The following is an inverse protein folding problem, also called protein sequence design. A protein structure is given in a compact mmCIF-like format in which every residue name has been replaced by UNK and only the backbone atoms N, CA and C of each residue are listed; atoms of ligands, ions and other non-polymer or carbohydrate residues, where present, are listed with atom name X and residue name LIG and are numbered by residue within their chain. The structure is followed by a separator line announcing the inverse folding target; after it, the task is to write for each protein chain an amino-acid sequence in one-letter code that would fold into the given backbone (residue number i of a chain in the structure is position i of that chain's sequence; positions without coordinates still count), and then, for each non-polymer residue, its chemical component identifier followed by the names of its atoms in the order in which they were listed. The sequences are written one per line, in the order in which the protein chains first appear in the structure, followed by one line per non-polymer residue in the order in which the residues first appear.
data_IF_110197619583
#
_entry.id   IF_110197619583
#
_cell.length_a   1.000
_cell.length_b   1.000
_cell.length_c   1.000
_cell.angle_alpha   90.00
_cell.angle_beta   90.00
_cell.angle_gamma   90.00
#
_symmetry.space_group_name_H-M   'P 1'
#
loop_
_entity.id
_entity.type
_entity.pdbx_description
1 polymer ?
#
# COMPACT_ATOMS: atom_id res chain seq x y z
N UNK A 1 60.44 39.97 -21.05
CA UNK A 1 61.58 39.81 -20.17
C UNK A 1 60.65 39.76 -19.10
N UNK A 2 60.99 37.63 -18.53
CA UNK A 2 60.74 37.27 -17.11
C UNK A 2 59.98 37.32 -16.03
N UNK A 3 58.85 36.57 -15.96
CA UNK A 3 58.17 36.53 -14.46
C UNK A 3 59.46 36.02 -13.30
N UNK A 4 59.17 36.32 -12.13
CA UNK A 4 58.63 35.32 -11.51
C UNK A 4 57.66 35.71 -10.15
N UNK A 5 57.40 34.65 -9.41
CA UNK A 5 57.05 33.27 -9.21
C UNK A 5 55.57 32.62 -8.33
N UNK A 6 55.52 31.15 -8.45
CA UNK A 6 54.44 30.80 -7.78
C UNK A 6 55.38 30.12 -6.89
N UNK A 7 54.90 29.16 -5.82
CA UNK A 7 53.92 28.14 -6.08
C UNK A 7 53.33 27.54 -4.89
N UNK A 8 52.47 26.90 -4.85
CA UNK A 8 51.87 25.83 -4.22
C UNK A 8 51.30 24.75 -5.17
N UNK A 9 51.34 23.57 -4.95
CA UNK A 9 51.13 22.26 -6.13
C UNK A 9 50.06 21.29 -5.12
N UNK A 10 49.37 20.62 -5.50
CA UNK A 10 49.53 19.38 -5.78
C UNK A 10 48.05 18.85 -6.24
N UNK A 11 47.81 18.30 -7.35
CA UNK A 11 48.23 16.99 -8.23
C UNK A 11 47.74 15.85 -7.98
N UNK A 12 46.58 15.21 -8.72
CA UNK A 12 47.31 13.91 -9.43
C UNK A 12 45.75 13.34 -9.60
N UNK A 13 45.19 13.58 -11.14
CA UNK A 13 45.36 12.72 -12.16
C UNK A 13 44.25 11.14 -11.69
N UNK A 14 43.79 10.78 -12.58
CA UNK A 14 43.82 10.05 -13.92
C UNK A 14 42.89 9.70 -15.01
N UNK A 15 43.27 9.34 -16.27
CA UNK A 15 42.63 8.50 -17.07
C UNK A 15 41.11 7.87 -17.25
N UNK A 16 40.47 9.09 -18.52
CA UNK A 16 40.07 8.27 -19.73
C UNK A 16 40.55 7.31 -20.63
N UNK A 17 39.74 6.12 -20.51
CA UNK A 17 39.13 5.14 -21.68
C UNK A 17 38.29 4.60 -21.81
N UNK A 18 38.02 4.56 -22.86
CA UNK A 18 36.46 3.97 -23.53
C UNK A 18 35.96 3.73 -23.68
N UNK A 19 34.80 4.18 -24.62
CA UNK A 19 33.25 4.02 -24.84
C UNK A 19 33.31 2.81 -25.88
N UNK A 20 32.70 2.36 -25.36
CA UNK A 20 31.84 0.79 -26.61
C UNK A 20 30.30 1.30 -26.87
N UNK A 21 29.65 0.80 -27.75
CA UNK A 21 28.51 1.50 -27.83
C UNK A 21 27.59 0.14 -27.78
N UNK A 22 26.32 0.39 -27.10
CA UNK A 22 25.80 -0.63 -26.98
C UNK A 22 24.07 -0.71 -27.88
N UNK A 23 24.49 -1.70 -28.70
CA UNK A 23 23.22 -1.84 -29.85
C UNK A 23 21.70 -2.55 -29.30
N UNK A 24 20.82 -2.51 -29.45
CA UNK A 24 19.79 -2.60 -28.94
C UNK A 24 19.20 -4.12 -29.64
N UNK A 25 18.31 -4.86 -28.68
CA UNK A 25 17.59 -6.15 -28.52
C UNK A 25 17.03 -6.36 -29.27
N UNK A 26 16.77 -6.69 -30.80
CA UNK A 26 15.92 -6.62 -31.50
C UNK A 26 15.10 -8.32 -31.45
N UNK A 27 13.47 -8.38 -31.21
CA UNK A 27 12.38 -9.17 -31.69
C UNK A 27 13.35 -10.69 -32.20
N UNK A 28 12.74 -11.70 -31.30
CA UNK A 28 12.46 -13.07 -31.31
C UNK A 28 11.11 -13.41 -32.52
N UNK A 29 10.99 -13.12 -33.67
CA UNK A 29 10.12 -13.70 -34.57
C UNK A 29 10.66 -15.13 -34.77
N UNK A 30 9.76 -16.32 -34.19
CA UNK A 30 9.47 -17.27 -34.66
C UNK A 30 8.69 -17.69 -35.98
N UNK A 31 9.42 -18.04 -36.57
CA UNK A 31 9.75 -18.51 -38.55
C UNK A 31 8.63 -19.96 -38.52
N UNK A 32 7.33 -19.33 -39.25
CA UNK A 32 6.36 -20.91 -39.56
C UNK A 32 7.70 -21.39 -41.27
N UNK A 33 8.09 -22.58 -40.95
CA UNK A 33 8.38 -23.67 -41.96
C UNK A 33 7.96 -25.08 -41.71
N UNK A 34 7.39 -25.37 -43.05
CA UNK A 34 6.78 -26.98 -43.00
C UNK A 34 7.41 -27.38 -43.87
N UNK A 35 7.85 -28.93 -43.84
CA UNK A 35 8.16 -29.78 -44.92
C UNK A 35 7.69 -31.13 -44.80
N UNK A 36 7.29 -31.62 -45.84
CA UNK A 36 6.62 -33.11 -46.16
C UNK A 36 7.72 -33.68 -46.06
N UNK A 37 7.11 -35.03 -45.70
CA UNK A 37 7.35 -36.64 -46.49
C UNK A 37 6.97 -37.42 -45.20
N UNK A 38 6.31 -38.47 -45.80
CA UNK A 38 6.16 -39.52 -46.72
C UNK A 38 6.66 -40.69 -45.74
N UNK A 39 6.16 -41.99 -45.45
CA UNK A 39 4.97 -42.74 -45.88
C UNK A 39 4.82 -44.03 -44.85
N UNK A 40 3.84 -44.67 -44.88
CA UNK A 40 3.48 -46.04 -44.69
C UNK A 40 2.54 -47.00 -43.25
N UNK A 41 1.41 -47.25 -43.99
CA UNK A 41 0.21 -47.81 -43.55
C UNK A 41 1.06 -48.76 -42.20
N UNK A 42 -0.53 -49.04 -41.15
CA UNK A 42 -1.00 -50.21 -41.05
C UNK A 42 -2.33 -49.97 -39.73
N UNK A 43 -3.48 -50.12 -40.36
CA UNK A 43 -4.53 -50.91 -39.51
C UNK A 43 -5.32 -50.18 -38.73
N UNK A 44 -6.22 -49.91 -38.91
CA UNK A 44 -8.15 -50.28 -38.38
C UNK A 44 -8.30 -49.74 -36.47
N UNK A 45 -9.40 -49.85 -36.00
CA UNK A 45 -10.74 -48.55 -36.61
C UNK A 45 -11.09 -47.80 -35.72
N UNK A 46 -12.01 -46.41 -35.96
CA UNK A 46 -12.60 -45.78 -35.12
C UNK A 46 -13.95 -46.29 -34.34
N UNK A 47 -14.40 -46.04 -32.68
CA UNK A 47 -15.47 -46.39 -32.23
C UNK A 47 -14.81 -45.34 -30.80
N UNK A 48 -15.37 -44.37 -30.97
CA UNK A 48 -16.37 -43.55 -29.98
C UNK A 48 -16.71 -44.02 -28.18
N UNK A 49 -16.08 -42.92 -27.95
CA UNK A 49 -17.25 -42.41 -26.49
C UNK A 49 -16.42 -43.13 -25.16
N UNK A 50 -15.48 -42.34 -24.09
CA UNK A 50 -16.39 -41.40 -23.27
C UNK A 50 -15.09 -40.84 -22.18
N UNK A 51 -16.51 -39.48 -22.24
CA UNK A 51 -15.95 -38.51 -20.86
C UNK A 51 -15.31 -39.30 -19.46
N UNK A 52 -13.89 -39.52 -19.26
CA UNK A 52 -13.75 -40.15 -17.81
C UNK A 52 -13.51 -39.02 -17.12
N UNK A 53 -14.69 -38.78 -16.44
CA UNK A 53 -14.25 -38.19 -14.98
C UNK A 53 -12.83 -37.90 -14.53
N UNK A 54 -12.22 -36.92 -14.35
CA UNK A 54 -11.15 -36.61 -13.38
C UNK A 54 -11.11 -37.46 -11.68
N UNK A 55 -10.79 -38.44 -11.71
CA UNK A 55 -10.85 -39.30 -10.44
C UNK A 55 -10.02 -38.61 -9.40
N UNK A 56 -9.93 -38.45 -8.08
CA UNK A 56 -9.44 -38.37 -7.21
C UNK A 56 -8.34 -39.46 -6.45
N UNK A 57 -7.41 -38.31 -6.27
CA UNK A 57 -5.96 -39.20 -6.42
C UNK A 57 -5.87 -40.59 -5.29
N UNK A 58 -5.49 -41.74 -6.04
CA UNK A 58 -5.35 -42.78 -5.07
C UNK A 58 -4.89 -42.44 -3.76
N UNK A 59 -5.51 -42.50 -2.65
CA UNK A 59 -4.61 -42.41 -0.71
C UNK A 59 -3.39 -43.72 -1.10
N UNK A 60 -2.69 -43.25 -1.04
CA UNK A 60 -1.72 -44.45 -0.51
C UNK A 60 -1.60 -44.75 0.20
N UNK A 61 -1.65 -45.79 0.65
CA UNK A 61 -1.65 -46.98 1.50
C UNK A 61 -0.68 -46.17 2.45
N UNK A 62 -0.80 -45.85 3.57
CA UNK A 62 0.13 -45.44 4.67
C UNK A 62 0.05 -46.66 6.08
N UNK A 63 -0.77 -47.30 6.00
CA UNK A 63 -0.49 -48.78 7.18
C UNK A 63 0.70 -48.99 6.99
N UNK A 64 2.01 -49.57 5.94
CA UNK A 64 3.19 -50.23 6.23
C UNK A 64 3.86 -49.01 6.85
N UNK A 65 3.47 -47.94 7.43
CA UNK A 65 4.37 -47.13 7.79
C UNK A 65 3.87 -46.11 8.93
N UNK A 66 3.37 -46.82 9.36
CA UNK A 66 2.26 -46.49 10.67
C UNK A 66 3.04 -46.31 11.88
N UNK A 67 4.13 -47.68 12.16
CA UNK A 67 4.90 -47.52 12.81
C UNK A 67 6.20 -46.40 13.26
N UNK A 68 6.73 -46.06 12.04
CA UNK A 68 7.68 -45.47 11.83
C UNK A 68 7.16 -43.46 11.45
N UNK A 69 5.99 -43.87 11.07
CA UNK A 69 5.12 -42.16 11.69
C UNK A 69 4.98 -41.96 12.98
N UNK A 70 4.44 -43.21 13.52
CA UNK A 70 4.39 -42.78 15.05
C UNK A 70 5.96 -42.81 15.56
N UNK A 71 6.41 -43.82 15.05
CA UNK A 71 8.14 -43.44 16.27
C UNK A 71 8.61 -41.48 15.45
N UNK A 72 8.68 -41.14 14.76
CA UNK A 72 9.31 -40.12 14.07
C UNK A 72 8.06 -39.01 14.68
N UNK A 73 6.75 -39.18 14.67
CA UNK A 73 5.77 -38.24 15.69
C UNK A 73 5.98 -38.23 17.25
N UNK A 74 6.49 -39.59 17.78
CA UNK A 74 5.68 -39.71 19.40
C UNK A 74 7.35 -39.60 20.17
N UNK A 75 8.40 -40.07 19.56
CA UNK A 75 9.36 -40.62 20.04
C UNK A 75 11.07 -39.80 19.53
N UNK A 76 10.79 -39.11 18.45
CA UNK A 76 11.79 -38.32 18.07
C UNK A 76 11.02 -36.74 17.71
N UNK A 77 9.76 -36.97 18.39
CA UNK A 77 9.14 -34.79 17.88
C UNK A 77 9.77 -34.50 17.03
N UNK A 78 9.72 -35.12 15.67
CA UNK A 78 9.93 -34.54 14.44
C UNK A 78 8.21 -33.85 14.12
N UNK A 79 8.59 -32.38 13.50
CA UNK A 79 7.28 -32.04 13.32
C UNK A 79 6.60 -32.64 11.50
N UNK A 80 5.30 -32.30 12.00
CA UNK A 80 4.70 -33.18 10.72
C UNK A 80 4.49 -32.90 9.21
N UNK A 81 4.90 -31.67 9.25
CA UNK A 81 5.63 -31.22 7.50
C UNK A 81 6.92 -31.89 7.45
N UNK A 82 7.95 -31.68 8.63
CA UNK A 82 9.29 -32.75 8.19
C UNK A 82 8.77 -34.53 8.03
N UNK A 83 7.75 -34.82 8.51
CA UNK A 83 7.95 -36.10 8.64
C UNK A 83 7.14 -36.37 7.14
N UNK A 84 6.36 -35.60 6.89
CA UNK A 84 5.05 -35.30 5.12
C UNK A 84 6.45 -35.41 4.14
N UNK A 85 7.86 -34.35 4.59
CA UNK A 85 8.61 -34.38 3.43
C UNK A 85 9.58 -35.50 3.50
N UNK A 86 9.91 -36.57 4.67
CA UNK A 86 10.75 -37.80 4.49
C UNK A 86 10.05 -38.92 4.21
N UNK A 87 8.68 -38.88 4.34
CA UNK A 87 7.72 -40.07 3.93
C UNK A 87 7.69 -39.93 1.92
N UNK A 88 7.51 -38.78 1.45
CA UNK A 88 7.63 -38.30 -0.01
C UNK A 88 8.81 -38.60 -0.51
N UNK A 89 9.90 -38.05 0.35
CA UNK A 89 11.46 -38.31 0.17
C UNK A 89 11.71 -39.63 -0.37
N UNK A 90 11.65 -40.98 0.95
CA UNK A 90 12.30 -41.95 1.00
C UNK A 90 11.38 -43.18 0.36
N UNK A 91 10.75 -42.54 0.75
CA UNK A 91 9.55 -43.67 -0.03
C UNK A 91 8.81 -43.42 -1.06
N UNK A 92 9.11 -42.15 -1.85
CA UNK A 92 8.10 -42.16 -3.09
C UNK A 92 6.71 -41.59 -2.14
N UNK A 93 6.31 -41.38 -1.42
CA UNK A 93 4.93 -41.29 -1.58
C UNK A 93 4.45 -39.44 -1.76
N UNK A 94 2.75 -39.81 -1.83
CA UNK A 94 2.33 -38.10 -2.43
C UNK A 94 1.71 -37.58 -1.18
N UNK A 95 2.40 -37.65 -0.09
CA UNK A 95 1.65 -37.91 1.20
C UNK A 95 1.97 -35.64 1.58
N UNK A 96 0.39 -35.32 1.62
CA UNK A 96 0.60 -34.05 2.51
C UNK A 96 0.41 -34.00 3.88
N UNK A 97 0.58 -32.96 4.75
CA UNK A 97 0.60 -32.40 5.92
C UNK A 97 -0.82 -33.32 6.61
N UNK A 98 -1.57 -32.67 6.07
CA UNK A 98 -3.42 -33.05 6.53
C UNK A 98 -3.48 -34.48 7.04
N UNK A 99 -2.89 -35.33 5.47
CA UNK A 99 -3.24 -36.95 5.29
C UNK A 99 -2.22 -37.32 6.48
N UNK A 100 -1.35 -37.39 6.91
CA UNK A 100 -0.03 -37.30 8.05
C UNK A 100 -1.63 -37.45 9.26
N UNK A 101 -1.51 -36.14 9.66
CA UNK A 101 -2.38 -35.49 10.67
C UNK A 101 -3.21 -36.02 11.02
N UNK A 102 -4.36 -36.52 10.08
CA UNK A 102 -5.43 -37.13 10.32
C UNK A 102 -5.38 -38.72 10.18
N UNK A 103 -4.87 -39.39 9.45
CA UNK A 103 -3.84 -40.67 9.83
C UNK A 103 -3.39 -40.77 11.51
N UNK A 104 -2.64 -40.00 12.34
CA UNK A 104 -2.46 -40.02 13.56
C UNK A 104 -3.38 -39.44 14.59
N UNK A 105 -4.74 -39.13 13.92
CA UNK A 105 -5.97 -38.92 14.74
C UNK A 105 -6.75 -40.50 14.96
N UNK A 106 -6.26 -41.22 13.50
CA UNK A 106 -7.08 -42.61 13.09
C UNK A 106 -6.52 -43.56 14.04
N UNK A 107 -5.06 -43.49 14.31
CA UNK A 107 -4.55 -43.94 14.95
C UNK A 107 -4.16 -43.99 16.23
N UNK A 108 -4.92 -43.32 16.78
CA UNK A 108 -5.60 -42.96 18.10
C UNK A 108 -4.06 -42.18 19.10
N UNK A 109 -3.06 -41.83 18.47
CA UNK A 109 -1.87 -41.65 19.02
C UNK A 109 -2.22 -40.43 19.77
N UNK A 110 -1.86 -40.43 21.13
CA UNK A 110 -2.05 -39.32 21.93
C UNK A 110 -1.26 -37.56 21.70
N UNK A 111 -1.77 -37.04 20.57
CA UNK A 111 -1.02 -35.82 20.54
C UNK A 111 -0.72 -35.39 21.97
N UNK A 112 0.85 -35.09 22.26
CA UNK A 112 1.06 -34.44 23.12
C UNK A 112 0.11 -32.79 22.78
N UNK A 113 -0.78 -32.83 23.50
CA UNK A 113 -1.45 -30.88 23.70
C UNK A 113 -0.13 -30.29 23.74
N UNK A 114 0.77 -29.87 22.46
CA UNK A 114 1.30 -28.45 22.82
C UNK A 114 0.39 -27.20 23.40
N UNK A 115 -0.27 -27.50 24.49
CA UNK A 115 -0.73 -26.52 25.29
C UNK A 115 0.74 -26.05 25.06
N UNK A 116 1.07 -24.57 24.54
CA UNK A 116 1.79 -23.66 24.59
C UNK A 116 2.89 -23.59 25.86
N UNK A 117 3.89 -24.70 26.17
CA UNK A 117 4.13 -24.24 27.16
C UNK A 117 4.71 -22.45 27.67
N UNK A 118 3.70 -22.73 28.76
CA UNK A 118 4.00 -21.58 30.32
C UNK A 118 5.03 -21.27 29.71
N UNK A 119 6.32 -21.59 29.45
CA UNK A 119 7.45 -21.47 30.04
C UNK A 119 7.39 -20.11 30.10
N UNK A 120 8.50 -19.58 31.38
CA UNK A 120 8.27 -18.08 31.68
C UNK A 120 9.67 -17.95 30.87
N UNK A 121 10.32 -18.47 29.95
CA UNK A 121 11.74 -18.43 28.95
C UNK A 121 10.63 -18.01 28.17
N UNK A 122 10.50 -18.52 27.55
CA UNK A 122 9.82 -18.44 26.26
C UNK A 122 8.50 -16.86 26.35
N UNK A 123 8.07 -16.19 27.51
CA UNK A 123 7.58 -15.07 27.83
C UNK A 123 9.06 -13.79 27.99
N UNK A 124 9.93 -14.58 28.24
CA UNK A 124 11.46 -13.47 28.42
C UNK A 124 11.86 -13.53 26.96
N UNK A 125 11.81 -14.24 26.07
CA UNK A 125 12.10 -14.10 24.53
C UNK A 125 10.71 -13.51 24.17
N UNK A 126 9.79 -13.43 24.38
CA UNK A 126 8.84 -12.49 23.16
C UNK A 126 8.80 -11.71 23.35
N UNK A 127 9.10 -10.90 24.96
CA UNK A 127 9.67 -9.32 25.43
C UNK A 127 10.78 -9.03 25.47
N UNK A 128 12.00 -10.18 25.34
CA UNK A 128 13.01 -9.56 24.31
C UNK A 128 13.59 -9.02 22.97
N UNK A 129 12.50 -9.68 22.21
CA UNK A 129 12.21 -9.17 21.05
C UNK A 129 11.14 -8.70 20.22
N UNK A 130 10.44 -8.05 21.35
CA UNK A 130 9.26 -6.82 21.54
C UNK A 130 10.00 -5.70 22.10
N UNK A 131 10.85 -6.10 23.00
CA UNK A 131 11.39 -4.58 23.04
C UNK A 131 12.27 -4.20 21.94
N UNK A 132 13.12 -5.20 21.40
CA UNK A 132 13.77 -4.72 19.94
C UNK A 132 12.62 -4.05 18.87
N UNK A 133 11.61 -3.68 19.37
CA UNK A 133 10.79 -3.19 18.53
C UNK A 133 10.37 -3.98 17.19
N UNK A 134 10.87 -5.47 17.19
CA UNK A 134 10.16 -6.38 16.13
C UNK A 134 8.58 -6.65 15.56
N UNK A 135 8.12 -6.73 14.94
CA UNK A 135 6.46 -7.06 15.02
C UNK A 135 6.24 -8.89 14.62
N UNK A 136 4.97 -8.85 15.34
CA UNK A 136 4.86 -10.38 15.91
C UNK A 136 5.05 -11.47 14.44
N UNK A 137 5.67 -11.16 13.71
CA UNK A 137 5.83 -11.90 12.29
C UNK A 137 8.06 -11.80 12.25
N UNK A 138 7.79 -10.93 12.52
CA UNK A 138 9.72 -11.02 13.28
C UNK A 138 9.95 -11.49 14.26
N UNK A 139 9.18 -11.45 15.02
CA UNK A 139 9.47 -11.92 16.63
C UNK A 139 8.90 -13.63 16.66
N UNK A 140 7.78 -14.16 15.79
CA UNK A 140 7.56 -14.92 15.15
C UNK A 140 8.43 -16.54 14.74
N UNK A 141 9.13 -15.24 13.97
CA UNK A 141 10.67 -15.97 13.24
C UNK A 141 11.61 -15.70 13.90
N UNK A 142 11.76 -15.10 14.78
CA UNK A 142 12.91 -15.40 15.89
C UNK A 142 12.88 -16.24 16.48
N UNK A 143 11.62 -16.47 17.04
CA UNK A 143 11.17 -17.31 17.99
C UNK A 143 11.49 -18.54 17.63
N UNK A 144 10.71 -18.67 16.11
CA UNK A 144 11.37 -20.24 15.60
C UNK A 144 12.27 -20.15 15.02
N UNK A 145 13.58 -19.91 15.25
CA UNK A 145 15.15 -19.82 14.77
C UNK A 145 15.31 -20.13 16.23
N UNK A 146 14.88 -19.73 17.29
CA UNK A 146 15.06 -20.10 18.37
C UNK A 146 14.74 -21.26 19.01
N UNK A 147 14.19 -22.25 18.34
CA UNK A 147 13.45 -23.77 18.37
C UNK A 147 11.97 -23.36 18.99
N UNK A 148 10.93 -22.09 19.06
CA UNK A 148 10.01 -22.06 20.15
C UNK A 148 8.72 -22.12 18.35
N UNK A 149 7.73 -23.01 18.72
CA UNK A 149 7.03 -23.06 17.38
C UNK A 149 5.79 -22.28 18.00
N UNK A 150 5.74 -21.46 17.38
CA UNK A 150 4.46 -20.56 17.49
C UNK A 150 3.70 -19.61 16.55
N UNK A 151 2.64 -19.84 16.19
CA UNK A 151 1.69 -19.32 14.96
C UNK A 151 1.47 -18.36 15.36
N UNK A 152 1.43 -17.20 14.66
CA UNK A 152 1.52 -15.71 15.00
C UNK A 152 0.20 -15.22 15.62
N UNK A 153 -1.11 -15.87 15.49
CA UNK A 153 -2.43 -15.91 15.78
C UNK A 153 -2.00 -16.24 17.38
N UNK A 154 -1.36 -17.10 17.76
CA UNK A 154 -0.91 -17.38 19.24
C UNK A 154 0.00 -16.77 19.64
N UNK A 155 1.26 -16.16 19.16
CA UNK A 155 2.07 -15.23 19.85
C UNK A 155 0.94 -13.36 20.20
N UNK A 156 0.01 -13.15 18.95
CA UNK A 156 -0.52 -11.87 19.81
C UNK A 156 -1.06 -12.01 20.98
N UNK A 157 -1.91 -13.43 20.94
CA UNK A 157 -2.97 -13.61 22.04
C UNK A 157 -1.67 -13.19 23.42
N UNK A 158 -0.86 -14.10 23.20
CA UNK A 158 0.08 -14.24 24.33
C UNK A 158 0.84 -12.88 24.82
N UNK A 159 1.22 -11.94 23.94
CA UNK A 159 1.34 -10.73 23.93
C UNK A 159 0.60 -10.01 24.45
N UNK A 160 -0.31 -10.15 24.57
CA UNK A 160 -1.78 -9.16 24.72
C UNK A 160 -2.03 -9.73 26.26
N UNK A 161 -1.80 -10.82 26.71
CA UNK A 161 -2.31 -11.68 27.90
C UNK A 161 -0.57 -11.35 28.60
N UNK A 162 0.30 -11.32 28.33
CA UNK A 162 1.71 -10.56 28.78
C UNK A 162 1.54 -8.98 29.18
N UNK A 163 0.42 -7.80 28.84
CA UNK A 163 0.66 -6.90 29.29
C UNK A 163 0.90 -6.02 28.44
N UNK A 164 1.56 -6.62 26.86
CA UNK A 164 3.13 -6.37 25.85
C UNK A 164 2.18 -5.57 24.89
N UNK A 165 1.17 -4.24 25.35
CA UNK A 165 0.17 -3.83 24.26
C UNK A 165 1.01 -2.46 24.24
N UNK A 166 1.26 -2.38 22.81
CA UNK A 166 2.15 -1.13 22.31
C UNK A 166 1.02 0.43 22.42
N UNK A 167 1.57 0.69 23.69
CA UNK A 167 0.88 1.65 24.07
C UNK A 167 1.50 3.05 23.56
N UNK A 168 0.36 3.90 22.82
CA UNK A 168 1.23 4.73 22.61
C UNK A 168 1.99 5.64 23.51
N UNK A 169 3.49 6.06 23.15
CA UNK A 169 3.74 6.96 24.54
C UNK A 169 3.77 8.14 24.12
N UNK A 170 2.88 8.73 23.96
CA UNK A 170 2.58 10.12 23.68
C UNK A 170 1.10 10.22 24.90
N UNK A 171 1.84 11.01 25.66
CA UNK A 171 0.11 11.65 26.84
C UNK A 171 -1.10 12.30 26.38
N UNK A 172 -0.56 12.67 24.80
CA UNK A 172 -1.73 13.48 24.15
C UNK A 172 -2.79 12.84 23.85
N UNK A 173 -3.08 11.42 23.80
CA UNK A 173 -3.72 10.02 22.99
C UNK A 173 -4.56 9.48 24.37
N UNK A 174 -4.42 9.90 25.42
CA UNK A 174 -5.12 9.34 26.53
C UNK A 174 -6.84 9.92 27.01
N UNK A 175 -7.06 10.54 26.48
CA UNK A 175 -8.14 11.60 26.74
C UNK A 175 -9.43 11.17 25.81
N UNK A 176 -9.11 10.19 24.97
CA UNK A 176 -10.29 9.98 24.16
C UNK A 176 -10.76 8.50 24.42
N UNK A 177 -10.85 7.98 25.11
CA UNK A 177 -11.24 6.34 25.69
C UNK A 177 -12.26 6.44 26.94
N UNK A 178 -12.80 7.44 27.59
CA UNK A 178 -13.59 7.16 28.68
C UNK A 178 -14.29 8.71 29.04
N UNK A 179 -15.64 9.10 28.23
CA UNK A 179 -16.46 9.95 28.41
C UNK A 179 -17.89 8.92 27.65
N UNK A 180 -19.13 8.60 28.50
CA UNK A 180 -19.88 8.24 27.61
C UNK A 180 -20.49 6.80 28.57
N UNK A 181 -20.93 7.04 29.44
CA UNK A 181 -21.97 5.52 30.40
C UNK A 181 -22.76 6.12 31.74
N UNK A 182 -23.21 6.71 32.08
CA UNK A 182 -24.09 6.80 32.99
C UNK A 182 -25.30 7.84 32.67
N UNK A 183 -26.53 7.38 32.83
CA UNK A 183 -27.48 6.85 33.88
C UNK A 183 -29.10 6.62 32.95
N UNK A 184 -30.44 5.66 33.04
CA UNK A 184 -31.36 6.05 33.38
C UNK A 184 -32.43 5.28 33.15
N UNK A 185 -32.57 3.99 33.81
CA UNK A 185 -33.71 4.12 35.02
C UNK A 185 -35.14 3.37 33.68
N UNK A 186 -35.66 2.55 34.62
CA UNK A 186 -36.75 1.36 33.90
C UNK A 186 -38.00 1.93 33.88
N UNK A 187 -38.90 1.90 33.12
CA UNK A 187 -40.14 1.55 33.15
C UNK A 187 -40.74 1.06 32.09
N UNK A 188 -41.40 -0.28 32.71
CA UNK A 188 -42.39 -1.33 32.12
C UNK A 188 -43.52 -0.66 31.46
N UNK A 189 -43.85 -1.29 30.39
CA UNK A 189 -45.06 -1.36 29.72
C UNK A 189 -45.35 -2.18 28.83
N UNK A 190 -46.49 -2.86 28.52
CA UNK A 190 -46.81 -4.09 27.58
C UNK A 190 -46.68 -4.39 26.18
N UNK A 191 -46.95 -5.21 25.85
CA UNK A 191 -46.29 -5.34 23.75
C UNK A 191 -47.86 -5.17 23.62
N UNK A 192 -48.14 -4.59 22.28
CA UNK A 192 -48.38 -4.37 21.21
C UNK A 192 -48.34 -5.39 20.07
N UNK A 193 -48.94 -5.96 19.29
CA UNK A 193 -48.37 -7.14 18.25
C UNK A 193 -48.09 -6.25 17.05
N UNK A 194 -47.40 -5.94 16.29
CA UNK A 194 -47.05 -5.21 15.36
C UNK A 194 -46.77 -5.85 13.95
N UNK A 195 -47.22 -5.98 12.67
CA UNK A 195 -47.48 -7.11 11.82
C UNK A 195 -45.57 -7.55 11.25
N UNK A 196 -45.44 -8.61 10.74
CA UNK A 196 -44.60 -8.91 10.58
C UNK A 196 -43.35 -8.13 9.30
N UNK A 197 -42.61 -7.65 9.59
CA UNK A 197 -41.68 -6.92 8.56
C UNK A 197 -39.95 -7.64 8.23
N UNK A 198 -40.10 -8.13 6.82
CA UNK A 198 -39.25 -8.92 5.96
C UNK A 198 -37.86 -8.00 7.04
N UNK A 199 -37.08 -8.88 7.35
CA UNK A 199 -36.06 -8.57 7.88
C UNK A 199 -34.86 -8.73 7.08
N UNK A 200 -35.00 -7.19 6.13
CA UNK A 200 -33.64 -6.77 5.25
C UNK A 200 -32.63 -6.94 6.53
N UNK A 201 -31.42 -7.59 6.30
CA UNK A 201 -30.63 -7.65 7.09
C UNK A 201 -29.83 -6.21 7.03
N UNK A 202 -29.64 -5.53 8.30
CA UNK A 202 -29.01 -3.94 8.16
C UNK A 202 -27.48 -4.88 8.44
N UNK A 203 -26.76 -3.91 7.07
CA UNK A 203 -25.06 -4.09 6.80
C UNK A 203 -25.06 -3.72 8.30
N UNK A 204 -23.83 -4.33 8.87
CA UNK A 204 -23.26 -3.70 10.24
C UNK A 204 -22.33 -2.55 9.47
N UNK A 205 -22.56 -1.61 10.28
CA UNK A 205 -21.76 -0.59 9.89
C UNK A 205 -20.39 -1.20 9.86
N UNK A 206 -19.59 -0.76 9.12
CA UNK A 206 -17.83 -0.94 9.10
C UNK A 206 -17.15 -0.54 10.31
N UNK A 207 -16.70 -1.56 10.37
CA UNK A 207 -15.86 -1.47 11.99
C UNK A 207 -15.04 -0.11 12.72
N UNK A 208 -15.21 0.58 10.88
CA UNK A 208 -14.54 1.70 11.56
C UNK A 208 -14.87 3.34 10.50
N UNK A 209 -16.36 2.79 11.22
CA UNK A 209 -16.94 4.01 10.39
C UNK A 209 -16.55 5.69 11.01
N UNK A 210 -16.41 5.57 12.30
CA UNK A 210 -15.81 6.82 12.90
C UNK A 210 -14.20 7.13 12.80
N UNK A 211 -13.48 6.31 12.16
CA UNK A 211 -12.12 6.74 11.61
C UNK A 211 -11.94 7.95 10.75
N UNK A 212 -12.76 8.01 9.79
CA UNK A 212 -12.72 9.11 8.71
C UNK A 212 -13.19 10.52 9.69
N UNK A 213 -14.11 10.63 10.43
CA UNK A 213 -14.35 11.74 10.98
C UNK A 213 -13.06 11.94 11.62
N UNK A 214 -12.60 11.23 12.91
CA UNK A 214 -11.48 11.44 13.88
C UNK A 214 -10.55 11.55 13.19
N UNK A 215 -10.13 11.18 12.06
CA UNK A 215 -9.28 11.45 11.43
C UNK A 215 -8.75 13.31 10.26
N UNK A 216 -10.01 13.19 9.97
CA UNK A 216 -10.13 14.60 9.65
C UNK A 216 -10.27 16.09 10.67
N UNK A 217 -10.82 15.73 11.79
CA UNK A 217 -10.55 16.56 12.93
C UNK A 217 -9.31 16.69 13.20
N UNK A 218 -8.36 15.64 13.18
CA UNK A 218 -6.64 15.67 13.63
C UNK A 218 -6.36 16.37 12.48
N UNK A 219 -6.59 16.43 11.41
CA UNK A 219 -5.64 16.81 9.96
C UNK A 219 -5.76 18.58 10.14
N UNK A 220 -7.60 18.83 10.21
CA UNK A 220 -8.29 19.88 10.39
C UNK A 220 -7.04 21.06 11.63
N UNK A 221 -7.01 20.17 13.10
CA UNK A 221 -6.12 20.74 14.10
C UNK A 221 -4.60 21.11 13.55
N UNK A 222 -4.50 19.52 13.01
CA UNK A 222 -2.80 19.73 12.61
C UNK A 222 -2.45 21.29 11.64
N UNK A 223 -2.98 21.03 10.34
CA UNK A 223 -2.74 22.02 9.46
C UNK A 223 -3.17 23.43 9.96
N UNK A 224 -3.94 23.43 10.70
CA UNK A 224 -4.24 24.97 11.48
C UNK A 224 -3.15 25.78 11.43
N UNK A 225 -1.86 25.90 11.39
CA UNK A 225 -0.69 26.27 11.70
C UNK A 225 0.12 26.74 10.35
N UNK A 226 -0.43 25.89 9.25
CA UNK A 226 -0.07 25.81 8.10
C UNK A 226 -0.52 27.18 6.97
N UNK A 227 0.45 27.90 6.18
CA UNK A 227 -0.14 28.55 5.60
C UNK A 227 -1.13 28.38 4.80
N UNK A 228 -1.79 29.92 3.79
CA UNK A 228 -2.88 29.63 2.95
C UNK A 228 -2.45 28.80 1.67
N UNK A 229 -1.35 28.41 1.48
CA UNK A 229 -1.05 27.59 0.03
C UNK A 229 -1.29 25.93 0.50
N UNK A 230 -1.08 25.96 1.52
CA UNK A 230 -1.47 23.99 2.35
C UNK A 230 -2.04 24.14 3.66
N UNK A 231 -3.22 24.85 3.00
CA UNK A 231 -4.07 24.54 4.47
C UNK A 231 -5.34 23.44 4.35
N UNK A 232 -6.04 23.20 5.52
CA UNK A 232 -6.64 22.01 5.09
C UNK A 232 -7.93 22.61 3.67
N UNK A 233 -8.15 23.69 3.07
CA UNK A 233 -9.20 23.53 2.12
C UNK A 233 -8.33 22.89 1.29
N UNK A 234 -7.02 23.19 0.78
CA UNK A 234 -5.95 21.84 0.21
C UNK A 234 -6.50 20.79 0.22
N UNK A 235 -6.94 19.88 1.67
CA UNK A 235 -6.57 18.62 1.47
C UNK A 235 -8.15 18.48 1.50
N UNK A 236 -9.34 18.89 1.85
CA UNK A 236 -10.60 19.06 1.26
C UNK A 236 -10.55 19.03 0.00
N UNK A 237 -10.40 19.37 -0.89
CA UNK A 237 -10.07 19.20 -2.55
C UNK A 237 -9.45 18.37 -2.89
N UNK A 238 -8.31 17.90 -2.33
CA UNK A 238 -7.82 16.47 -2.89
C UNK A 238 -8.66 15.44 -2.40
N UNK A 239 -9.29 15.03 -1.49
CA UNK A 239 -10.43 14.25 -1.08
C UNK A 239 -11.40 13.97 -1.70
N UNK A 240 -11.93 15.44 -2.33
CA UNK A 240 -13.33 15.91 -2.90
C UNK A 240 -13.02 15.17 -4.36
N UNK A 241 -11.91 15.79 -4.94
CA UNK A 241 -10.82 15.06 -5.78
C UNK A 241 -10.85 13.90 -6.66
N UNK A 242 -10.05 12.77 -4.95
CA UNK A 242 -9.81 11.44 -5.37
C UNK A 242 -11.10 10.67 -5.35
N UNK A 243 -12.63 11.15 -4.48
CA UNK A 243 -13.26 10.50 -4.53
C UNK A 243 -14.59 10.57 -6.03
N UNK A 244 -13.86 11.89 -6.93
CA UNK A 244 -14.68 12.24 -7.97
C UNK A 244 -13.96 11.02 -9.20
N UNK A 245 -12.64 10.81 -8.94
CA UNK A 245 -11.66 9.92 -9.65
C UNK A 245 -12.51 8.68 -9.27
N UNK A 246 -12.58 8.43 -7.95
CA UNK A 246 -12.91 6.64 -7.60
C UNK A 246 -13.91 6.81 -8.02
N UNK A 247 -15.37 7.35 -7.98
CA UNK A 247 -16.41 6.94 -8.94
C UNK A 247 -16.43 7.45 -10.16
N UNK A 248 -15.81 7.74 -10.91
CA UNK A 248 -15.37 8.09 -12.40
C UNK A 248 -14.73 6.15 -12.96
N UNK A 249 -13.84 5.78 -11.90
CA UNK A 249 -13.51 4.10 -12.14
C UNK A 249 -14.34 3.21 -11.93
N UNK A 250 -14.85 3.27 -10.92
CA UNK A 250 -16.12 2.33 -10.16
C UNK A 250 -16.95 2.23 -11.33
N UNK A 251 -17.69 3.12 -11.83
CA UNK A 251 -18.66 3.71 -12.66
C UNK A 251 -18.27 2.54 -14.24
N UNK A 252 -17.19 3.04 -14.77
CA UNK A 252 -16.70 2.83 -15.73
C UNK A 252 -16.15 0.87 -15.90
N UNK A 253 -16.36 0.27 -14.57
CA UNK A 253 -15.69 -0.85 -14.06
C UNK A 253 -17.32 -1.45 -14.11
N UNK A 254 -17.89 -1.02 -13.53
CA UNK A 254 -19.95 -1.55 -13.55
C UNK A 254 -20.17 -1.29 -15.00
N UNK A 255 -20.29 -0.33 -15.87
CA UNK A 255 -20.61 -0.40 -17.02
C UNK A 255 -19.98 -1.57 -18.17
N UNK A 256 -18.66 -1.54 -17.74
CA UNK A 256 -17.87 -3.03 -18.89
C UNK A 256 -18.54 -4.01 -18.96
N UNK A 257 -19.49 -4.22 -17.65
CA UNK A 257 -20.06 -5.84 -17.40
C UNK A 257 -18.64 -6.70 -16.88
N UNK A 258 -17.53 -6.43 -16.42
CA UNK A 258 -16.39 -6.99 -15.64
C UNK A 258 -16.93 -7.41 -14.15
N UNK A 259 -17.64 -7.86 -13.69
CA UNK A 259 -18.59 -7.71 -12.51
C UNK A 259 -18.36 -8.90 -11.90
N UNK A 260 -17.60 -9.62 -12.09
CA UNK A 260 -16.88 -10.94 -11.66
C UNK A 260 -15.76 -10.83 -10.70
N UNK A 261 -15.04 -9.95 -10.50
CA UNK A 261 -13.91 -9.08 -9.93
C UNK A 261 -14.61 -8.08 -9.02
N UNK A 262 -14.67 -8.24 -7.45
CA UNK A 262 -14.53 -7.47 -6.22
C UNK A 262 -13.30 -6.13 -6.66
N UNK A 263 -14.12 -5.19 -7.32
CA UNK A 263 -13.19 -4.01 -7.63
C UNK A 263 -12.11 -3.48 -6.40
N UNK A 264 -10.98 -3.80 -6.97
CA UNK A 264 -9.23 -3.48 -6.01
C UNK A 264 -9.15 -2.73 -5.44
N UNK A 265 -10.22 -1.53 -5.28
CA UNK A 265 -10.07 -0.20 -5.10
C UNK A 265 -11.18 0.10 -3.85
N UNK A 266 -10.33 0.52 -2.59
CA UNK A 266 -11.12 0.64 -1.34
C UNK A 266 -10.81 2.63 -1.10
N UNK A 267 -12.03 2.56 -1.02
CA UNK A 267 -12.86 3.78 -0.93
C UNK A 267 -12.08 4.53 0.35
N UNK A 268 -11.76 3.78 1.58
CA UNK A 268 -11.63 4.15 2.95
C UNK A 268 -10.00 4.34 2.55
N UNK A 269 -9.13 3.45 2.00
CA UNK A 269 -8.12 3.56 1.96
C UNK A 269 -7.76 5.05 1.15
N UNK A 270 -8.41 5.46 -0.04
CA UNK A 270 -8.09 6.65 -0.71
C UNK A 270 -8.62 7.68 0.21
N UNK A 271 -9.82 7.22 0.50
CA UNK A 271 -9.45 8.78 2.16
C UNK A 271 -9.21 9.09 2.87
N UNK A 272 -8.35 8.19 3.64
CA UNK A 272 -7.54 8.25 4.43
C UNK A 272 -5.98 8.80 4.13
N UNK A 273 -5.89 8.00 2.79
CA UNK A 273 -4.63 8.52 2.56
C UNK A 273 -4.48 10.06 1.59
N UNK A 274 -5.72 10.50 1.17
CA UNK A 274 -5.46 12.15 0.91
C UNK A 274 -5.95 12.85 2.33
N UNK A 275 -6.70 12.43 2.89
CA UNK A 275 -6.61 13.25 4.27
C UNK A 275 -4.94 13.55 5.16
N UNK A 276 -4.64 12.30 4.37
CA UNK A 276 -2.87 12.27 5.71
C UNK A 276 -1.91 12.87 4.58
N UNK A 277 -1.88 12.83 3.16
CA UNK A 277 -1.37 13.05 2.51
C UNK A 277 0.12 13.92 2.71
N UNK A 278 -0.06 15.51 3.15
CA UNK A 278 0.25 16.17 3.38
C UNK A 278 0.47 16.43 5.06
N UNK A 279 0.55 15.26 5.85
CA UNK A 279 0.22 14.97 6.99
C UNK A 279 2.46 14.72 7.50
N UNK A 280 3.18 15.56 7.79
CA UNK A 280 4.52 14.82 8.81
C UNK A 280 5.17 15.63 7.08
N UNK A 281 4.89 16.41 6.63
CA UNK A 281 5.95 16.70 5.42
C UNK A 281 7.32 17.63 6.33
N UNK A 282 8.17 17.27 6.13
CA UNK A 282 9.58 17.59 6.25
C UNK A 282 9.60 19.21 6.63
N UNK A 283 8.57 20.15 6.04
CA UNK A 283 8.89 21.48 6.05
C UNK A 283 7.83 21.99 7.47
N UNK A 284 7.10 20.78 8.42
CA UNK A 284 6.56 21.17 9.43
C UNK A 284 6.44 20.14 10.49
N UNK A 285 7.64 18.92 10.33
CA UNK A 285 7.70 18.43 11.14
C UNK A 285 8.56 18.83 12.41
N UNK A 286 7.81 18.41 13.89
CA UNK A 286 9.15 18.75 15.01
C UNK A 286 10.15 17.99 14.99
N UNK A 287 11.70 18.36 15.79
CA UNK A 287 12.70 17.67 15.64
C UNK A 287 12.46 16.35 16.26
N UNK A 288 12.43 14.95 16.31
CA UNK A 288 12.86 13.79 16.79
C UNK A 288 11.33 13.06 16.24
N UNK A 289 10.45 13.74 15.08
CA UNK A 289 9.18 12.72 14.48
C UNK A 289 9.42 12.73 13.16
N UNK A 290 9.11 11.35 12.74
CA UNK A 290 9.86 10.82 11.10
C UNK A 290 8.13 10.90 10.92
N UNK A 291 7.79 11.14 9.52
CA UNK A 291 6.82 11.04 8.57
C UNK A 291 5.91 9.64 8.76
N UNK A 292 6.88 8.99 8.94
CA UNK A 292 6.60 6.97 8.76
C UNK A 292 5.85 6.79 9.73
N UNK A 293 7.00 7.41 11.45
CA UNK A 293 6.19 7.01 12.10
C UNK A 293 4.71 7.90 12.95
N UNK A 294 4.22 9.51 12.31
CA UNK A 294 3.07 9.61 12.50
C UNK A 294 2.35 9.03 12.06
N UNK A 295 2.20 8.78 11.02
CA UNK A 295 0.94 8.23 9.80
C UNK A 295 0.11 7.29 10.61
N UNK A 296 0.94 6.20 10.58
CA UNK A 296 0.65 4.93 11.66
C UNK A 296 0.34 4.97 12.94
N UNK A 297 0.87 6.17 13.99
CA UNK A 297 0.30 5.94 14.85
C UNK A 297 -0.30 6.41 15.06
N UNK A 298 -0.86 7.40 14.18
CA UNK A 298 -2.54 8.08 14.38
C UNK A 298 -3.31 7.28 13.93
N UNK A 299 -3.27 6.49 12.91
CA UNK A 299 -4.35 5.76 12.69
C UNK A 299 -4.52 4.78 13.51
N UNK A 300 -3.33 4.13 14.19
CA UNK A 300 -3.50 3.21 14.90
C UNK A 300 -4.25 3.67 16.67
N UNK A 301 -3.41 4.63 17.09
CA UNK A 301 -4.56 5.83 17.92
C UNK A 301 -5.81 6.00 18.13
N UNK A 302 -6.68 6.08 16.93
CA UNK A 302 -7.97 6.33 16.36
C UNK A 302 -8.56 4.99 16.39
N UNK A 303 -7.58 3.82 16.66
CA UNK A 303 -8.49 2.65 16.11
C UNK A 303 -8.51 1.95 15.11
N UNK A 304 -7.55 2.51 14.41
CA UNK A 304 -7.46 1.34 12.50
C UNK A 304 -6.92 0.09 13.02
N UNK A 305 -7.35 -0.54 12.22
CA UNK A 305 -6.91 -1.91 11.75
C UNK A 305 -5.31 -2.13 11.49
N UNK A 306 -4.30 -2.62 12.31
CA UNK A 306 -2.68 -2.58 11.86
C UNK A 306 -2.67 -2.44 10.11
N UNK A 307 -3.07 -3.97 9.31
CA UNK A 307 -3.24 -4.02 8.17
C UNK A 307 -3.66 -2.48 7.29
N UNK A 308 -4.55 -1.78 8.03
CA UNK A 308 -5.12 -0.44 7.05
C UNK A 308 -4.63 0.57 7.36
N UNK A 309 -3.94 0.40 8.60
CA UNK A 309 -2.57 1.39 8.73
C UNK A 309 -1.39 1.78 8.02
N UNK A 310 -0.88 0.54 8.00
CA UNK A 310 0.33 0.06 7.23
C UNK A 310 0.24 0.33 5.72
N UNK A 311 -1.33 0.06 5.35
CA UNK A 311 -1.56 0.37 3.64
C UNK A 311 -1.82 1.58 3.49
N UNK A 312 -2.40 2.53 4.39
CA UNK A 312 -2.40 4.12 3.94
C UNK A 312 -0.95 4.91 4.44
N UNK A 313 -0.33 4.71 5.26
CA UNK A 313 1.00 4.66 5.65
C UNK A 313 1.90 4.69 4.51
N UNK A 314 1.92 3.27 3.41
CA UNK A 314 2.80 3.27 2.49
C UNK A 314 2.45 4.18 1.30
N UNK A 315 1.21 3.84 1.15
CA UNK A 315 0.38 5.12 0.16
C UNK A 315 1.26 6.35 0.46
N UNK A 316 0.95 7.25 1.91
CA UNK A 316 1.29 8.32 1.98
C UNK A 316 3.09 8.98 1.56
N UNK A 317 3.41 7.75 1.92
CA UNK A 317 4.55 7.91 1.61
C UNK A 317 5.45 8.24 0.30
N UNK A 318 4.86 7.42 -0.59
CA UNK A 318 4.54 7.35 -2.08
C UNK A 318 3.92 8.48 -2.78
N UNK A 319 3.39 9.42 -2.18
CA UNK A 319 2.17 10.51 -3.25
C UNK A 319 3.14 11.25 -3.48
N UNK A 320 4.11 11.74 -2.72
CA UNK A 320 4.87 13.12 -3.14
C UNK A 320 5.70 12.97 -4.43
N UNK A 321 5.74 14.44 -5.35
CA UNK A 321 6.13 14.45 -6.68
C UNK A 321 7.60 14.15 -6.60
N UNK A 322 8.53 14.09 -5.86
CA UNK A 322 9.78 14.41 -5.43
C UNK A 322 10.38 13.09 -5.53
N UNK A 323 9.35 12.63 -4.49
CA UNK A 323 9.80 10.95 -4.58
C UNK A 323 9.63 10.25 -5.89
N UNK A 324 8.62 10.33 -6.71
CA UNK A 324 8.60 9.93 -7.82
C UNK A 324 9.32 10.27 -9.22
N UNK A 325 10.03 11.67 -9.01
CA UNK A 325 10.92 11.83 -10.36
C UNK A 325 12.59 11.41 -9.25
N UNK A 326 12.54 10.82 -8.52
CA UNK A 326 13.78 10.33 -8.04
C UNK A 326 13.84 8.82 -8.20
N UNK A 327 12.57 8.15 -7.97
CA UNK A 327 12.47 6.60 -8.60
C UNK A 327 11.23 6.32 -9.07
N UNK A 328 11.01 6.60 -10.79
CA UNK A 328 10.21 6.32 -11.11
C UNK A 328 9.39 4.60 -11.15
N UNK A 329 10.64 4.16 -11.27
CA UNK A 329 10.02 2.81 -11.25
C UNK A 329 9.34 1.97 -10.07
N UNK A 330 10.08 2.34 -8.87
CA UNK A 330 9.53 2.31 -7.61
C UNK A 330 7.96 3.00 -7.26
N UNK A 331 7.68 3.63 -7.84
CA UNK A 331 6.14 3.95 -7.83
C UNK A 331 5.17 3.36 -9.08
N UNK A 332 5.72 3.01 -10.33
CA UNK A 332 4.91 2.00 -10.72
C UNK A 332 4.74 0.58 -10.06
N UNK A 333 5.88 -0.16 -9.26
CA UNK A 333 5.80 -1.22 -8.64
C UNK A 333 5.16 -1.00 -7.11
N UNK A 334 5.04 0.30 -6.84
CA UNK A 334 3.93 0.72 -6.03
C UNK A 334 2.58 0.71 -5.94
N UNK A 335 2.25 1.34 -7.14
CA UNK A 335 1.07 1.89 -7.82
C UNK A 335 0.28 0.17 -8.04
N UNK A 336 0.94 -1.00 -8.79
CA UNK A 336 0.70 -2.22 -9.38
C UNK A 336 0.25 -2.89 -7.96
N UNK A 337 0.97 -2.67 -6.40
CA UNK A 337 0.58 -3.20 -5.07
C UNK A 337 -0.53 -2.34 -4.51
N UNK A 338 -0.71 -0.74 -5.07
CA UNK A 338 -1.77 -0.29 -3.81
C UNK A 338 -2.01 0.90 -5.32
N UNK A 339 -3.11 0.14 -5.93
CA UNK A 339 -3.90 1.08 -7.24
C UNK A 339 -4.30 2.53 -6.69
N UNK A 340 -4.73 2.89 -5.28
CA UNK A 340 -5.38 3.23 -4.63
C UNK A 340 -4.91 5.16 -4.50
N UNK A 341 -2.93 4.91 -4.72
CA UNK A 341 -1.94 5.23 -4.83
C UNK A 341 -1.98 6.50 -6.23
N UNK A 342 -2.38 5.93 -7.12
CA UNK A 342 -3.07 6.26 -8.60
C UNK A 342 -3.68 7.82 -8.26
N UNK A 343 -4.89 7.47 -7.66
CA UNK A 343 -5.87 7.88 -7.38
C UNK A 343 -5.28 9.00 -6.53
N UNK A 344 -4.53 9.04 -5.10
CA UNK A 344 -4.34 10.04 -4.49
C UNK A 344 -3.17 11.12 -4.72
N UNK A 345 -2.32 10.46 -6.13
CA UNK A 345 -1.37 11.17 -6.78
C UNK A 345 -1.85 12.20 -7.59
N UNK A 346 -2.87 11.85 -8.28
CA UNK A 346 -3.84 12.27 -9.75
C UNK A 346 -4.50 13.45 -8.88
N UNK A 347 -5.09 13.04 -7.74
CA UNK A 347 -5.72 13.81 -7.15
C UNK A 347 -5.24 15.41 -6.61
N UNK A 348 -3.99 14.74 -6.09
CA UNK A 348 -3.05 15.74 -5.26
C UNK A 348 -2.66 16.77 -6.74
N UNK A 349 -2.27 16.32 -7.50
CA UNK A 349 -1.47 17.18 -8.59
C UNK A 349 -2.73 17.65 -8.93
N UNK A 350 -4.07 17.52 -9.52
CA UNK A 350 -5.01 18.28 -9.97
C UNK A 350 -4.91 19.39 -9.43
N UNK A 351 -5.33 19.29 -7.66
CA UNK A 351 -5.22 20.82 -7.12
C UNK A 351 -4.48 21.62 -7.27
N UNK A 352 -2.98 20.74 -8.01
CA UNK A 352 -2.08 22.30 -8.74
C UNK A 352 -2.36 22.63 -9.73
N UNK A 353 -3.20 22.61 -10.83
CA UNK A 353 -3.59 23.12 -12.07
C UNK A 353 -4.90 23.26 -12.02
N UNK A 354 -5.09 24.41 -13.10
CA UNK A 354 -6.67 25.20 -13.64
C UNK A 354 -6.59 26.27 -12.50
N UNK A 355 -7.69 26.93 -12.46
CA UNK A 355 -8.05 28.08 -11.90
C UNK A 355 -7.13 27.90 -10.35
N UNK A 356 -7.92 27.32 -9.30
CA UNK A 356 -7.17 26.85 -7.77
C UNK A 356 -5.85 26.75 -8.25
N UNK A 357 -5.23 26.22 -9.15
CA UNK A 357 -3.51 26.07 -9.01
C UNK A 357 -3.02 27.57 -9.41
N UNK A 358 -3.78 28.30 -10.50
CA UNK A 358 -3.27 29.40 -10.28
C UNK A 358 -2.78 30.53 -9.40
N UNK A 359 -3.91 30.55 -8.62
CA UNK A 359 -4.45 31.32 -7.24
C UNK A 359 -3.35 30.89 -6.37
N UNK A 360 -3.04 29.33 -6.38
CA UNK A 360 -1.84 28.76 -5.27
C UNK A 360 -0.45 29.07 -5.56
N UNK A 361 -0.29 29.20 -7.06
CA UNK A 361 1.07 29.46 -7.28
C UNK A 361 1.51 30.93 -6.75
N UNK A 362 0.48 31.58 -7.14
CA UNK A 362 0.81 32.94 -6.98
C UNK A 362 1.14 33.54 -5.55
N UNK A 363 0.15 33.10 -4.83
CA UNK A 363 0.22 32.81 -2.91
C UNK A 363 1.59 32.47 -2.62
N UNK A 364 2.09 31.33 -3.27
CA UNK A 364 2.81 30.55 -2.76
C UNK A 364 4.68 30.99 -3.66
N UNK A 365 4.49 32.09 -4.24
CA UNK A 365 5.52 32.57 -4.91
C UNK A 365 5.44 34.40 -4.16
N UNK A 366 4.49 34.78 -3.60
CA UNK A 366 4.57 35.75 -2.58
C UNK A 366 4.99 35.30 -1.42
N UNK A 367 4.79 34.28 -0.34
CA UNK A 367 4.97 33.62 0.21
C UNK A 367 6.85 32.92 0.49
N UNK A 368 7.04 32.84 -0.85
CA UNK A 368 9.01 32.66 -0.97
C UNK A 368 9.55 33.89 -1.17
N UNK A 369 9.36 34.85 -1.04
CA UNK A 369 9.85 35.97 -1.90
C UNK A 369 10.14 36.15 -3.09
N UNK A 370 9.40 35.73 -3.92
CA UNK A 370 9.67 35.33 -5.53
C UNK A 370 10.16 36.83 -5.91
N UNK A 371 11.74 36.82 -6.59
CA UNK A 371 11.99 38.50 -7.10
C UNK A 371 11.01 39.07 -7.75
N UNK A 372 9.85 38.18 -8.51
CA UNK A 372 8.89 39.17 -9.15
C UNK A 372 7.89 38.17 -9.39
N UNK A 373 6.94 38.44 -10.24
CA UNK A 373 5.61 37.29 -11.00
C UNK A 373 5.99 36.64 -11.80
N UNK A 374 6.99 37.41 -12.72
CA UNK A 374 7.59 36.68 -13.77
C UNK A 374 8.47 35.07 -13.65
N UNK A 375 9.16 35.54 -12.10
CA UNK A 375 9.63 34.23 -11.67
C UNK A 375 8.45 32.87 -11.41
N UNK A 376 7.47 33.08 -11.00
CA UNK A 376 6.52 32.40 -10.16
C UNK A 376 5.58 32.02 -12.00
N UNK A 377 5.81 32.93 -13.06
CA UNK A 377 5.32 32.25 -14.31
C UNK A 377 6.15 31.23 -14.86
N UNK A 378 7.08 31.51 -14.80
CA UNK A 378 8.00 30.77 -15.36
C UNK A 378 7.87 29.06 -14.88
N UNK A 379 7.49 29.26 -13.27
CA UNK A 379 6.77 27.52 -12.77
C UNK A 379 5.56 27.31 -13.76
N UNK A 380 5.19 27.71 -14.30
CA UNK A 380 3.86 26.93 -14.97
C UNK A 380 4.58 26.31 -16.27
N UNK A 381 5.31 26.69 -16.79
CA UNK A 381 5.97 26.10 -17.46
C UNK A 381 7.19 25.00 -17.23
N UNK A 382 7.67 25.62 -16.18
CA UNK A 382 8.96 23.99 -15.57
C UNK A 382 8.05 23.09 -15.12
N UNK A 383 6.77 22.87 -14.42
CA UNK A 383 6.15 21.70 -13.93
C UNK A 383 4.72 22.09 -14.43
N UNK A 384 3.75 23.09 -14.31
CA UNK A 384 2.03 22.92 -13.66
C UNK A 384 1.81 22.12 -15.24
N UNK A 385 2.13 22.81 -16.12
CA UNK A 385 1.69 22.15 -17.85
C UNK A 385 2.06 20.98 -18.04
N UNK A 386 3.19 20.81 -17.21
CA UNK A 386 3.60 19.10 -17.17
C UNK A 386 2.64 18.30 -16.29
N UNK A 387 2.15 18.40 -15.29
CA UNK A 387 1.47 17.30 -14.77
C UNK A 387 0.32 16.73 -15.49
N UNK A 388 -0.17 17.25 -16.61
CA UNK A 388 -0.84 16.58 -17.21
C UNK A 388 -0.59 14.75 -17.85
N UNK A 389 0.24 15.20 -18.30
CA UNK A 389 1.46 13.79 -18.75
C UNK A 389 1.97 13.22 -17.63
N UNK A 390 1.82 13.31 -17.02
CA UNK A 390 1.94 12.73 -15.39
C UNK A 390 0.95 11.56 -14.50
N UNK A 391 -0.37 12.05 -15.01
CA UNK A 391 -1.29 11.86 -14.17
C UNK A 391 -1.31 9.97 -14.53
N UNK A 392 -2.22 9.56 -13.76
CA UNK A 392 -2.09 8.01 -13.89
C UNK A 392 -3.04 7.16 -14.16
N UNK A 393 -4.31 7.92 -13.87
CA UNK A 393 -5.86 7.43 -14.33
C UNK A 393 -6.26 7.68 -15.51
N UNK A 394 -7.19 7.06 -16.16
CA UNK A 394 -8.15 7.37 -16.97
C UNK A 394 -9.16 9.30 -16.83
N UNK A 395 -9.90 9.01 -15.74
CA UNK A 395 -10.32 10.15 -15.40
C UNK A 395 -9.16 11.64 -14.89
N UNK A 396 -8.21 11.11 -13.79
CA UNK A 396 -7.36 12.31 -14.30
C UNK A 396 -6.80 12.82 -14.87
N UNK A 397 -6.51 12.02 -16.21
CA UNK A 397 -5.96 12.67 -17.54
C UNK A 397 -7.21 13.59 -17.87
N UNK A 398 -8.55 13.14 -17.88
CA UNK A 398 -9.61 13.77 -18.79
C UNK A 398 -9.71 14.61 -17.87
N UNK A 399 -9.75 14.99 -16.69
CA UNK A 399 -9.90 16.74 -15.59
C UNK A 399 -7.91 17.09 -15.67
N UNK A 400 -7.16 16.85 -16.16
CA UNK A 400 -5.77 17.07 -16.43
C UNK A 400 -5.90 18.44 -17.41
N UNK A 401 -6.22 17.77 -18.58
CA UNK A 401 -6.67 18.52 -19.97
C UNK A 401 -7.01 19.99 -19.63
N UNK A 402 -8.15 19.33 -19.24
CA UNK A 402 -9.31 20.59 -18.71
C UNK A 402 -8.84 21.64 -17.92
N UNK A 403 -7.67 21.16 -16.88
CA UNK A 403 -7.53 22.11 -16.27
C UNK A 403 -5.96 22.96 -16.59
N UNK A 404 -5.16 22.33 -17.50
CA UNK A 404 -3.99 22.23 -18.61
C UNK A 404 -4.41 23.78 -19.27
N UNK A 405 -5.44 23.09 -20.28
CA UNK A 405 -6.28 24.11 -21.09
C UNK A 405 -6.57 25.43 -20.34
N UNK A 406 -7.11 26.08 -19.27
CA UNK A 406 -6.88 26.90 -18.45
C UNK A 406 -6.02 27.48 -18.28
N UNK A 407 -4.98 26.87 -17.66
CA UNK A 407 -3.64 27.61 -17.62
C UNK A 407 -2.64 28.29 -18.87
N UNK A 408 -3.10 27.50 -19.72
CA UNK A 408 -2.52 28.15 -21.27
C UNK A 408 -3.44 29.27 -21.71
N UNK A 409 -4.77 29.38 -21.55
CA UNK A 409 -5.43 30.77 -21.76
C UNK A 409 -4.89 31.53 -21.03
N UNK A 410 -4.41 31.00 -19.62
CA UNK A 410 -4.25 32.30 -18.65
C UNK A 410 -2.37 33.30 -19.41
N UNK A 411 -1.90 32.19 -19.40
CA UNK A 411 -0.85 32.56 -19.64
C UNK A 411 -1.04 33.18 -20.81
N UNK A 412 -1.76 32.79 -21.98
CA UNK A 412 -1.95 33.89 -22.84
C UNK A 412 -2.43 35.36 -22.71
N UNK A 413 -3.22 35.43 -21.56
CA UNK A 413 -3.77 36.91 -21.07
C UNK A 413 -2.39 37.21 -20.31
N UNK A 414 -2.03 36.53 -19.33
CA UNK A 414 -0.43 37.46 -18.90
C UNK A 414 0.50 37.79 -20.43
N UNK A 415 1.26 37.07 -21.22
CA UNK A 415 1.68 37.68 -22.32
C UNK A 415 1.16 38.89 -23.36
N UNK A 416 0.01 38.81 -23.08
CA UNK A 416 -1.05 39.98 -24.15
C UNK A 416 -0.43 41.34 -23.06
N UNK A 417 -1.08 41.04 -21.77
CA UNK A 417 -1.27 42.38 -20.80
C UNK A 417 0.57 42.55 -20.64
N UNK A 418 1.25 42.00 -21.06
CA UNK A 418 3.06 41.96 -20.52
C UNK A 418 3.17 42.81 -21.92
N UNK A 419 2.86 42.43 -22.90
CA UNK A 419 3.55 43.25 -24.11
C UNK A 419 2.69 44.72 -23.95
N UNK A 420 1.57 44.80 -24.10
CA UNK A 420 1.01 45.89 -23.68
C UNK A 420 1.85 46.94 -23.04
N UNK A 421 2.49 46.58 -22.05
CA UNK A 421 3.05 47.88 -21.05
C UNK A 421 4.45 48.18 -21.32
N UNK A 422 5.06 46.96 -22.26
CA UNK A 422 6.41 47.61 -23.42
C UNK A 422 6.28 47.90 -24.67
N UNK A 423 5.38 47.80 -25.31
CA UNK A 423 5.23 48.70 -26.19
C UNK A 423 5.37 50.14 -25.89
N UNK A 424 4.67 50.37 -24.92
CA UNK A 424 4.53 51.37 -24.58
C UNK A 424 5.85 52.66 -24.03
N UNK A 425 6.67 51.76 -23.41
CA UNK A 425 8.37 51.68 -23.11
C UNK A 425 9.21 51.98 -24.52
N UNK A 426 8.72 51.20 -25.29
CA UNK A 426 9.41 51.30 -26.86
C UNK A 426 9.91 52.70 -27.19
N UNK A 427 10.71 53.49 -26.28
CA UNK A 427 11.21 54.32 -27.19
C UNK A 427 11.82 54.12 -28.68
N UNK A 428 10.61 54.63 -29.38
CA UNK A 428 11.29 54.58 -31.40
C UNK A 428 12.15 55.04 -31.34
N UNK A 429 13.49 54.33 -31.55
CA UNK A 429 14.85 54.61 -31.71
C UNK A 429 14.67 55.00 -33.22
#
# INVERSE_FOLDING_TARGET
MQSPGSPYKSTLECSTSLLLPLQPFGQISIMYSGSESDSGSEREPDQNSTNKKRGRPQVAPLEPFKDEIIRLFSDEEVPIIEIARRMNLEHGLDISERTISRRLTQWEVPRKNTRTPASQELQDRIAFHYNKNLNDDQIARALFAEGFEIKPRNLARLRQKLGMRRRSKYPEFREHSEEGGDDGESAARAPRPSPKKVRLRKKKAPLNAALIPKVTAFVETYMSKYDGSHDFNHVKRVVGLAHRIYAEITKSEEESGLFERESSLDLQVVTLAALLHDVGDKKYLQPGRTRETLVLATLLGFGAPEDLALKVQRIVLAVSYSSEIKDPGHVESMISKYPELAIVQDADRLDAIGAVGIGRTFTFGGAMNAKDMGETMQHFNDKLVRLESMMKTGPGKKLARERTERLEIFMGWWEEEQKEAEGLLRRKS
#
